data_IF_556883281967
#
_entry.id   IF_556883281967
#
_cell.length_a   1.000
_cell.length_b   1.000
_cell.length_c   1.000
_cell.angle_alpha   90.00
_cell.angle_beta   90.00
_cell.angle_gamma   90.00
#
_symmetry.space_group_name_H-M   'P 1'
#
loop_
_entity.id
_entity.type
_entity.pdbx_description
1 polymer ?
#
# COMPACT_ATOMS: atom_id res chain seq x y z
N UNK A 1 17.01 2.02 3.06
CA UNK A 1 16.70 1.95 1.22
C UNK A 1 17.26 0.68 0.58
N UNK A 2 16.54 0.28 0.17
CA UNK A 2 17.31 -0.92 -0.82
C UNK A 2 17.86 -0.81 -1.99
N UNK A 3 19.04 -1.45 -2.57
CA UNK A 3 19.74 -1.07 -4.30
C UNK A 3 18.81 -0.40 -4.94
N UNK A 4 17.64 -1.19 -5.35
CA UNK A 4 16.78 -0.81 -5.88
C UNK A 4 16.38 0.81 -6.34
N UNK A 5 15.50 0.68 -5.09
CA UNK A 5 15.13 2.33 -4.50
C UNK A 5 15.83 3.61 -4.54
N UNK A 6 17.57 2.94 -4.34
CA UNK A 6 18.36 4.19 -4.37
C UNK A 6 18.47 4.75 -6.40
N UNK A 7 18.13 3.46 -6.97
CA UNK A 7 18.37 3.39 -8.27
C UNK A 7 17.56 4.17 -8.89
N UNK A 8 15.88 3.74 -8.21
CA UNK A 8 14.88 4.68 -9.45
C UNK A 8 14.77 6.42 -8.36
N UNK A 9 14.96 6.04 -7.26
CA UNK A 9 15.34 7.86 -6.85
C UNK A 9 16.19 8.64 -7.39
N UNK A 10 17.24 8.33 -8.24
CA UNK A 10 18.75 8.43 -8.94
C UNK A 10 17.90 9.08 -9.96
N UNK A 11 17.03 8.15 -10.73
CA UNK A 11 16.19 8.33 -11.89
C UNK A 11 15.31 9.23 -11.72
N UNK A 12 14.50 9.36 -10.80
CA UNK A 12 13.85 10.40 -11.17
C UNK A 12 14.32 11.91 -10.24
N UNK A 13 14.82 12.19 -9.98
CA UNK A 13 16.07 13.16 -9.55
C UNK A 13 16.69 13.73 -10.57
N UNK A 14 16.97 12.70 -11.66
CA UNK A 14 17.55 12.98 -13.19
C UNK A 14 16.48 13.61 -13.88
N UNK A 15 15.72 12.85 -14.05
CA UNK A 15 14.30 13.60 -14.65
C UNK A 15 14.19 14.86 -14.18
N UNK A 16 14.01 15.14 -12.81
CA UNK A 16 12.99 16.49 -12.45
C UNK A 16 14.35 17.50 -12.37
N UNK A 17 15.49 17.38 -12.42
CA UNK A 17 16.27 18.22 -13.09
C UNK A 17 16.48 18.56 -14.52
N UNK A 18 16.24 17.48 -15.23
CA UNK A 18 15.82 18.03 -16.94
C UNK A 18 14.80 18.56 -17.23
N UNK A 19 13.85 18.30 -16.44
CA UNK A 19 12.35 19.00 -16.56
C UNK A 19 12.63 20.32 -16.28
N UNK A 20 13.58 21.25 -15.88
CA UNK A 20 13.57 22.50 -15.32
C UNK A 20 13.08 22.11 -14.19
N UNK A 21 13.20 21.30 -13.20
CA UNK A 21 13.61 21.48 -11.62
C UNK A 21 14.17 22.07 -10.85
N UNK A 22 15.63 22.44 -11.83
CA UNK A 22 16.62 23.29 -11.10
C UNK A 22 16.53 24.11 -9.67
N UNK A 23 15.08 24.35 -9.74
CA UNK A 23 14.78 25.66 -8.65
C UNK A 23 14.29 24.89 -6.99
N UNK A 24 14.29 23.21 -7.03
CA UNK A 24 13.53 22.54 -6.08
C UNK A 24 14.73 21.91 -4.79
N UNK A 25 14.45 22.39 -3.65
CA UNK A 25 15.09 22.15 -2.69
C UNK A 25 15.52 20.45 -2.66
N UNK A 26 16.50 20.09 -2.05
CA UNK A 26 16.75 18.50 -2.31
C UNK A 26 15.55 17.84 -1.93
N UNK A 27 15.35 18.45 0.00
CA UNK A 27 13.93 18.16 0.39
C UNK A 27 12.59 17.97 -0.42
N UNK A 28 12.72 19.46 -0.86
CA UNK A 28 11.55 18.91 -1.99
C UNK A 28 10.98 17.85 -3.02
N UNK A 29 12.23 17.40 -3.59
CA UNK A 29 12.63 16.50 -4.55
C UNK A 29 11.97 14.95 -3.63
N UNK A 30 12.53 14.96 -2.43
CA UNK A 30 12.51 13.78 -1.60
C UNK A 30 11.00 13.68 -1.03
N UNK A 31 10.08 14.66 -0.73
CA UNK A 31 8.97 14.76 -0.85
C UNK A 31 8.37 14.32 -1.42
N UNK A 32 8.21 14.95 -2.91
CA UNK A 32 7.85 14.61 -4.36
C UNK A 32 7.95 13.58 -4.64
N UNK A 33 9.53 12.42 -4.33
CA UNK A 33 9.16 11.37 -4.73
C UNK A 33 8.76 10.24 -3.75
N UNK A 34 8.82 11.03 -2.41
CA UNK A 34 7.78 9.53 -1.72
C UNK A 34 6.26 10.23 -1.80
N UNK A 35 5.57 10.75 -2.47
CA UNK A 35 4.37 11.52 -2.19
C UNK A 35 3.80 10.22 -4.10
N UNK A 36 5.06 10.35 -5.46
CA UNK A 36 4.87 9.65 -6.49
C UNK A 36 5.00 7.82 -6.07
N UNK A 37 6.11 7.55 -5.36
CA UNK A 37 5.81 6.21 -4.65
C UNK A 37 4.69 5.89 -3.60
N UNK A 38 4.36 6.37 -3.06
CA UNK A 38 3.03 6.01 -2.57
C UNK A 38 1.60 6.13 -3.44
N UNK A 39 1.69 7.29 -4.14
CA UNK A 39 0.64 7.02 -5.22
C UNK A 39 0.75 5.71 -5.69
N UNK A 40 1.83 5.13 -6.59
CA UNK A 40 1.78 4.14 -7.13
C UNK A 40 1.98 2.89 -6.90
N UNK A 41 1.87 2.77 -5.18
CA UNK A 41 1.59 1.73 -4.25
C UNK A 41 0.15 1.49 -4.22
N UNK A 42 -0.72 2.48 -4.23
CA UNK A 42 -1.88 2.57 -3.84
C UNK A 42 -2.35 2.37 -4.97
N UNK A 43 -2.10 2.56 -6.60
CA UNK A 43 -3.05 2.55 -7.82
C UNK A 43 -2.27 0.82 -7.96
N UNK A 44 -1.37 0.32 -7.30
CA UNK A 44 -0.78 -1.42 -8.05
C UNK A 44 -1.59 -1.90 -6.85
N UNK A 45 -1.76 -1.65 -5.68
CA UNK A 45 -2.69 -2.69 -4.73
C UNK A 45 -4.61 -2.07 -5.54
N UNK A 46 -4.91 -1.18 -5.69
CA UNK A 46 -6.18 -1.37 -6.53
C UNK A 46 -6.24 -1.74 -7.56
N UNK A 47 -5.36 -2.05 -8.30
CA UNK A 47 -5.21 -3.26 -9.79
C UNK A 47 -4.89 -4.45 -9.28
N UNK A 48 -4.30 -4.81 -8.63
CA UNK A 48 -4.27 -6.34 -7.62
C UNK A 48 -5.91 -6.62 -7.26
N UNK A 49 -6.20 -5.68 -6.64
CA UNK A 49 -7.43 -6.24 -5.93
C UNK A 49 -8.89 -6.63 -6.53
N UNK A 50 -8.68 -5.53 -7.84
CA UNK A 50 -9.78 -5.55 -9.34
C UNK A 50 -9.57 -6.95 -10.03
N UNK A 51 -8.12 -7.51 -10.24
CA UNK A 51 -7.51 -8.42 -10.68
C UNK A 51 -8.60 -9.62 -10.12
N UNK A 52 -8.22 -9.89 -8.82
CA UNK A 52 -8.61 -10.49 -7.86
C UNK A 52 -10.67 -10.73 -7.62
N UNK A 53 -10.98 -9.49 -8.08
CA UNK A 53 -12.40 -9.41 -8.41
C UNK A 53 -13.15 -10.26 -9.78
N UNK A 54 -12.03 -9.66 -10.55
CA UNK A 54 -12.38 -10.54 -12.29
C UNK A 54 -12.17 -11.94 -12.20
N UNK A 55 -11.03 -12.48 -11.35
CA UNK A 55 -10.85 -13.94 -11.18
C UNK A 55 -11.85 -14.53 -10.29
N UNK A 56 -12.70 -13.88 -9.67
CA UNK A 56 -13.69 -14.46 -8.94
C UNK A 56 -13.40 -14.82 -7.30
N UNK A 57 -11.91 -14.20 -6.95
CA UNK A 57 -11.15 -14.83 -6.02
C UNK A 57 -11.63 -13.98 -4.54
N UNK A 58 -12.89 -13.16 -4.59
CA UNK A 58 -13.00 -12.32 -3.74
C UNK A 58 -14.05 -12.78 -2.71
N UNK A 59 -13.87 -12.84 -1.55
CA UNK A 59 -14.56 -13.72 -0.53
C UNK A 59 -15.52 -12.69 0.48
N UNK A 60 -16.54 -13.04 0.39
CA UNK A 60 -17.43 -12.13 1.08
C UNK A 60 -17.11 -12.06 2.49
N UNK A 61 -17.15 -10.77 2.56
CA UNK A 61 -16.75 -10.12 4.37
C UNK A 61 -17.45 -10.41 5.49
N UNK A 62 -18.33 -11.20 5.44
CA UNK A 62 -18.66 -12.01 6.35
C UNK A 62 -18.90 -13.08 6.84
N UNK A 63 -17.69 -13.94 5.80
CA UNK A 63 -16.89 -15.11 5.82
C UNK A 63 -15.63 -14.88 6.67
N UNK A 64 -15.18 -13.69 5.89
CA UNK A 64 -13.50 -13.47 6.67
C UNK A 64 -13.84 -12.73 8.39
N UNK A 65 -15.08 -12.47 8.56
CA UNK A 65 -15.84 -11.84 9.93
C UNK A 65 -15.40 -12.81 10.46
N UNK A 66 -16.24 -14.25 10.31
CA UNK A 66 -16.56 -15.18 10.64
C UNK A 66 -15.49 -16.12 10.94
N UNK A 67 -13.93 -15.89 10.06
CA UNK A 67 -13.04 -16.70 10.27
C UNK A 67 -11.68 -15.85 11.61
N UNK A 68 -12.05 -14.52 11.38
CA UNK A 68 -11.40 -13.97 12.44
C UNK A 68 -11.91 -13.78 14.06
N UNK A 69 -13.16 -13.90 13.80
CA UNK A 69 -14.40 -14.11 15.25
C UNK A 69 -13.81 -15.55 15.46
N UNK A 70 -13.67 -16.62 15.22
CA UNK A 70 -13.05 -17.61 15.49
C UNK A 70 -11.30 -17.87 16.09
N UNK A 71 -11.07 -17.43 15.17
CA UNK A 71 -9.57 -17.03 14.88
C UNK A 71 -8.99 -16.13 16.84
N UNK A 72 -9.84 -15.27 16.65
CA UNK A 72 -9.51 -14.21 17.70
C UNK A 72 -10.63 -14.50 18.86
N UNK A 73 -11.42 -15.46 18.66
CA UNK A 73 -12.34 -15.98 19.85
C UNK A 73 -13.45 -14.80 20.61
N UNK A 74 -13.58 -13.92 20.04
CA UNK A 74 -14.62 -13.04 19.92
C UNK A 74 -16.13 -13.23 19.66
N UNK A 75 -16.51 -14.33 20.16
CA UNK A 75 -17.57 -14.90 20.58
C UNK A 75 -17.77 -15.75 21.69
N UNK A 76 -16.72 -15.82 22.76
CA UNK A 76 -16.99 -16.67 23.82
C UNK A 76 -16.76 -15.63 24.76
N UNK A 77 -18.31 -15.15 25.14
CA UNK A 77 -17.72 -14.53 26.11
C UNK A 77 -18.00 -15.34 26.92
N UNK A 78 -17.60 -16.21 28.37
CA UNK A 78 -17.48 -16.64 28.96
C UNK A 78 -19.01 -16.44 29.74
N UNK A 79 -20.49 -17.41 29.39
CA UNK A 79 -21.47 -17.64 30.75
C UNK A 79 -21.08 -18.13 31.69
N UNK A 80 -20.56 -17.59 32.62
CA UNK A 80 -20.20 -18.23 34.08
C UNK A 80 -21.66 -18.60 34.48
N UNK A 81 -22.06 -19.96 34.84
CA UNK A 81 -23.08 -20.40 35.19
C UNK A 81 -22.84 -20.56 37.27
N UNK A 82 -23.66 -19.84 37.77
CA UNK A 82 -24.18 -19.64 39.59
C UNK A 82 -23.36 -20.93 39.65
#
# INVERSE_FOLDING_TARGET
MGRGELEEFHEFVARTLRDGGSTLSPESVLAQWRRVRHDDEDVSLLRASLEEADEGQLVPAADVLADLRDEFGLGRSDSSPS
#
